data_IF_509426551911
#
_entry.id   IF_509426551911
#
_cell.length_a   1.000
_cell.length_b   1.000
_cell.length_c   1.000
_cell.angle_alpha   90.00
_cell.angle_beta   90.00
_cell.angle_gamma   90.00
#
_symmetry.space_group_name_H-M   'P 1'
#
loop_
_entity.id
_entity.type
_entity.pdbx_description
1 polymer ?
#
# COMPACT_ATOMS: atom_id res chain seq x y z
N UNK A 1 25.92 30.65 -91.97
CA UNK A 1 26.69 29.66 -90.85
C UNK A 1 26.89 30.77 -89.60
N UNK A 2 27.28 32.25 -89.62
CA UNK A 2 27.08 33.45 -88.38
C UNK A 2 26.58 33.02 -87.17
N UNK A 3 24.87 33.06 -87.88
CA UNK A 3 23.49 33.29 -86.73
C UNK A 3 24.10 31.78 -86.06
N UNK A 4 24.46 30.91 -87.06
CA UNK A 4 24.15 29.97 -86.03
C UNK A 4 25.09 29.60 -84.79
N UNK A 5 26.41 29.85 -84.98
CA UNK A 5 27.63 29.90 -84.53
C UNK A 5 27.09 30.71 -83.08
N UNK A 6 27.39 32.05 -83.32
CA UNK A 6 26.45 33.08 -82.75
C UNK A 6 25.65 32.61 -81.20
N UNK A 7 24.20 31.79 -81.95
CA UNK A 7 23.40 31.08 -80.79
C UNK A 7 24.25 29.91 -80.08
N UNK A 8 25.20 29.45 -80.44
CA UNK A 8 25.64 28.19 -80.09
C UNK A 8 26.61 28.55 -78.72
N UNK A 9 27.29 29.62 -79.01
CA UNK A 9 28.56 30.48 -78.12
C UNK A 9 27.39 31.06 -77.34
N UNK A 10 26.64 31.59 -77.39
CA UNK A 10 25.68 32.15 -76.01
C UNK A 10 24.93 31.38 -75.86
N UNK A 11 24.76 30.37 -75.96
CA UNK A 11 24.40 28.68 -75.13
C UNK A 11 25.54 28.34 -74.22
N UNK A 12 26.52 28.15 -74.78
CA UNK A 12 27.71 27.69 -74.19
C UNK A 12 28.21 28.76 -73.12
N UNK A 13 28.12 30.43 -73.21
CA UNK A 13 28.22 31.16 -72.10
C UNK A 13 27.66 30.70 -71.09
N UNK A 14 26.62 30.30 -71.17
CA UNK A 14 25.33 30.43 -70.35
C UNK A 14 25.64 29.49 -68.93
N UNK A 15 26.34 27.96 -69.99
CA UNK A 15 26.44 26.57 -69.56
C UNK A 15 27.33 26.84 -67.59
N UNK A 16 28.43 27.38 -68.02
CA UNK A 16 28.97 27.95 -66.68
C UNK A 16 28.28 28.02 -65.68
N UNK A 17 27.32 29.34 -65.98
CA UNK A 17 26.19 30.11 -64.69
C UNK A 17 24.92 28.73 -64.56
N UNK A 18 24.74 27.89 -65.01
CA UNK A 18 23.70 27.46 -64.98
C UNK A 18 24.21 25.74 -64.31
N UNK A 19 25.03 25.35 -64.81
CA UNK A 19 26.14 24.47 -64.44
C UNK A 19 26.36 24.61 -62.55
N UNK A 20 26.68 25.74 -61.89
CA UNK A 20 26.81 26.52 -61.20
C UNK A 20 25.56 26.14 -60.20
N UNK A 21 24.54 27.00 -60.58
CA UNK A 21 23.41 26.62 -60.13
C UNK A 21 22.93 25.16 -59.86
N UNK A 22 22.96 24.79 -60.86
CA UNK A 22 22.88 23.05 -60.80
C UNK A 22 23.67 22.71 -59.21
N UNK A 23 24.93 22.92 -59.42
CA UNK A 23 25.44 22.18 -58.23
C UNK A 23 25.02 22.62 -56.63
N UNK A 24 24.90 24.07 -56.86
CA UNK A 24 24.22 24.83 -55.65
C UNK A 24 22.95 24.16 -55.34
N UNK A 25 22.07 23.66 -56.12
CA UNK A 25 21.03 23.00 -55.69
C UNK A 25 21.39 21.29 -55.46
N UNK A 26 21.85 20.76 -55.96
CA UNK A 26 22.19 19.24 -55.22
C UNK A 26 23.11 19.62 -54.31
N UNK A 27 23.66 20.55 -53.62
CA UNK A 27 24.21 20.58 -52.59
C UNK A 27 23.13 21.04 -51.60
N UNK A 28 22.41 22.04 -51.80
CA UNK A 28 21.08 22.17 -50.67
C UNK A 28 20.18 20.95 -50.87
N UNK A 29 19.87 20.26 -52.00
CA UNK A 29 19.27 18.91 -51.74
C UNK A 29 20.33 17.79 -50.87
N UNK A 30 21.52 17.72 -50.78
CA UNK A 30 22.14 16.47 -50.01
C UNK A 30 21.88 16.89 -48.25
N UNK A 31 22.49 18.25 -48.44
CA UNK A 31 21.94 18.78 -46.97
C UNK A 31 20.32 18.31 -46.24
N UNK A 32 19.87 18.74 -46.90
CA UNK A 32 18.35 18.32 -46.56
C UNK A 32 17.73 16.74 -46.29
N UNK A 33 18.89 16.17 -47.22
CA UNK A 33 18.61 14.95 -47.23
C UNK A 33 19.14 13.89 -45.96
N UNK A 34 20.72 15.02 -46.07
CA UNK A 34 21.48 14.44 -44.67
C UNK A 34 20.28 14.70 -43.07
N UNK A 35 19.17 15.68 -42.62
CA UNK A 35 19.06 15.83 -42.24
C UNK A 35 17.59 15.59 -41.72
N UNK A 36 16.61 14.86 -43.13
CA UNK A 36 16.12 13.48 -43.07
C UNK A 36 16.51 12.58 -42.76
N UNK A 37 17.13 12.58 -43.35
CA UNK A 37 17.66 10.72 -42.54
C UNK A 37 18.13 10.62 -41.16
N UNK A 38 18.64 12.00 -40.50
CA UNK A 38 18.86 12.08 -39.20
C UNK A 38 17.54 12.36 -38.16
N UNK A 39 16.51 12.84 -38.59
CA UNK A 39 14.76 13.11 -38.24
C UNK A 39 14.54 11.85 -37.94
N UNK A 40 14.48 10.76 -39.45
CA UNK A 40 14.18 9.21 -39.43
C UNK A 40 14.47 8.34 -38.16
N UNK A 41 16.26 8.43 -38.02
CA UNK A 41 16.87 7.70 -36.80
C UNK A 41 16.33 8.40 -35.81
N UNK A 42 16.09 9.28 -35.68
CA UNK A 42 15.60 9.55 -34.11
C UNK A 42 14.56 8.96 -34.08
N UNK A 43 13.39 9.29 -34.58
CA UNK A 43 12.17 9.05 -35.02
C UNK A 43 11.97 7.11 -34.63
N UNK A 44 12.94 5.98 -35.27
CA UNK A 44 13.12 4.97 -35.10
C UNK A 44 13.38 4.68 -33.95
N UNK A 45 14.13 5.62 -33.11
CA UNK A 45 15.55 5.30 -31.79
C UNK A 45 13.75 5.61 -31.01
N UNK A 46 12.79 6.79 -31.04
CA UNK A 46 11.63 6.20 -30.22
C UNK A 46 10.82 5.70 -30.38
N UNK A 47 10.61 5.08 -31.66
CA UNK A 47 9.63 3.93 -32.04
C UNK A 47 10.07 2.35 -31.08
N UNK A 48 11.28 2.48 -31.28
CA UNK A 48 12.03 1.19 -29.70
C UNK A 48 12.18 1.54 -28.68
N UNK A 49 12.58 2.22 -28.29
CA UNK A 49 11.97 2.88 -27.02
C UNK A 49 11.02 2.48 -26.31
N UNK A 50 9.62 2.65 -27.25
CA UNK A 50 8.16 2.48 -26.85
C UNK A 50 7.83 0.90 -26.45
N UNK A 51 8.41 -0.01 -27.66
CA UNK A 51 8.43 -0.76 -27.52
C UNK A 51 8.90 -2.33 -26.65
N UNK A 52 10.48 -0.99 -25.83
CA UNK A 52 10.91 -1.83 -24.97
C UNK A 52 9.96 -1.80 -23.37
N UNK A 53 9.57 -0.47 -23.69
CA UNK A 53 8.55 0.41 -22.43
C UNK A 53 7.52 -0.71 -22.39
N UNK A 54 6.69 -1.01 -23.66
CA UNK A 54 5.44 -2.07 -23.53
C UNK A 54 5.88 -3.29 -22.80
N UNK A 55 7.21 -4.08 -23.48
CA UNK A 55 7.82 -5.06 -23.09
C UNK A 55 7.90 -4.89 -21.39
N UNK A 56 8.21 -4.11 -20.82
CA UNK A 56 8.82 -3.84 -19.42
C UNK A 56 7.61 -3.88 -18.36
N UNK A 57 6.50 -3.08 -18.92
CA UNK A 57 5.02 -2.99 -18.37
C UNK A 57 4.51 -4.03 -18.59
N UNK A 58 4.50 -4.65 -19.46
CA UNK A 58 3.74 -6.19 -19.77
C UNK A 58 3.95 -7.04 -18.48
N UNK A 59 5.65 -7.19 -18.48
CA UNK A 59 6.64 -8.21 -17.71
C UNK A 59 6.08 -7.75 -15.99
N UNK A 60 6.20 -6.33 -15.63
CA UNK A 60 5.77 -5.65 -14.31
C UNK A 60 4.19 -6.40 -13.98
N UNK A 61 3.06 -6.10 -15.17
CA UNK A 61 1.60 -6.56 -14.81
C UNK A 61 1.88 -8.23 -14.49
N UNK A 62 3.09 -9.14 -15.37
CA UNK A 62 2.72 -10.42 -15.25
C UNK A 62 3.50 -10.94 -13.88
N UNK A 63 4.46 -9.97 -13.33
CA UNK A 63 5.17 -10.30 -12.16
C UNK A 63 4.34 -9.87 -10.91
N UNK A 64 3.20 -8.78 -11.04
CA UNK A 64 2.19 -8.33 -9.94
C UNK A 64 1.49 -9.46 -9.48
N UNK A 65 0.54 -9.77 -10.93
CA UNK A 65 -0.19 -10.67 -10.97
C UNK A 65 0.49 -12.22 -10.57
N UNK A 66 1.37 -12.36 -10.72
CA UNK A 66 1.91 -13.92 -10.41
C UNK A 66 2.04 -13.94 -8.63
N UNK A 67 2.74 -12.47 -8.22
CA UNK A 67 2.88 -12.36 -6.64
C UNK A 67 1.27 -12.10 -5.80
N UNK A 68 0.78 -11.81 -6.76
CA UNK A 68 -0.42 -11.57 -6.27
C UNK A 68 -1.34 -13.37 -5.85
N UNK A 69 -1.52 -14.04 -6.60
CA UNK A 69 -1.77 -15.81 -6.48
C UNK A 69 -1.00 -16.29 -5.81
N UNK A 70 0.60 -15.93 -5.50
CA UNK A 70 1.42 -16.33 -4.75
C UNK A 70 0.85 -16.22 -3.24
N UNK A 71 0.51 -15.06 -3.19
CA UNK A 71 -0.55 -14.40 -1.67
C UNK A 71 -1.28 -15.04 -1.72
N UNK A 72 -2.11 -14.98 -2.43
CA UNK A 72 -3.66 -16.05 -2.28
C UNK A 72 -3.19 -17.29 -1.97
N UNK A 73 -3.00 -17.76 -2.68
CA UNK A 73 -2.55 -19.28 -2.23
C UNK A 73 -1.84 -19.87 -0.44
N UNK A 74 -0.90 -18.50 -0.11
CA UNK A 74 -0.52 -18.62 1.16
C UNK A 74 -1.66 -18.00 2.00
N UNK A 75 -2.37 -17.40 1.88
CA UNK A 75 -3.95 -16.87 2.51
C UNK A 75 -4.72 -18.13 3.07
N UNK A 76 -5.41 -18.77 1.66
CA UNK A 76 -5.94 -20.21 1.55
C UNK A 76 -5.59 -21.01 2.10
N UNK A 77 -4.14 -21.10 2.63
CA UNK A 77 -3.56 -22.50 3.22
C UNK A 77 -3.11 -22.16 4.91
N UNK A 78 -3.17 -20.81 4.81
CA UNK A 78 -3.39 -20.45 7.08
C UNK A 78 -4.75 -20.67 6.77
N UNK A 79 -5.41 -19.98 6.32
CA UNK A 79 -7.17 -20.32 6.73
C UNK A 79 -7.86 -21.98 6.51
N UNK A 80 -6.86 -22.45 6.11
CA UNK A 80 -7.10 -24.15 6.00
C UNK A 80 -6.14 -24.77 7.38
N UNK A 81 -5.35 -23.71 7.70
CA UNK A 81 -4.34 -24.58 8.83
C UNK A 81 -4.71 -23.75 10.27
N UNK A 82 -5.78 -23.00 10.24
CA UNK A 82 -6.35 -22.33 11.44
C UNK A 82 -7.34 -22.62 11.77
N UNK A 83 -8.81 -23.15 10.54
CA UNK A 83 -9.76 -23.88 10.90
C UNK A 83 -9.51 -25.52 11.18
N UNK A 84 -8.01 -26.22 10.72
CA UNK A 84 -7.55 -27.78 11.80
C UNK A 84 -6.82 -27.74 13.07
N UNK A 85 -6.55 -26.24 13.68
CA UNK A 85 -6.22 -25.92 14.60
C UNK A 85 -6.85 -25.62 15.64
N UNK A 86 -8.16 -24.83 15.27
CA UNK A 86 -9.28 -24.79 16.06
C UNK A 86 -10.07 -25.81 16.30
N UNK A 87 -10.27 -27.12 15.43
CA UNK A 87 -10.98 -28.07 15.63
C UNK A 87 -9.88 -29.10 16.16
N UNK A 88 -8.46 -28.90 16.03
CA UNK A 88 -8.06 -29.73 17.21
C UNK A 88 -7.78 -29.20 18.36
N UNK A 89 -8.05 -27.96 18.61
CA UNK A 89 -8.16 -27.10 20.35
C UNK A 89 -9.56 -27.55 20.68
N UNK A 90 -10.83 -27.68 19.83
CA UNK A 90 -12.13 -28.08 20.20
C UNK A 90 -12.27 -29.01 21.24
N UNK A 91 -11.26 -30.12 19.87
CA UNK A 91 -10.75 -32.01 20.11
C UNK A 91 -10.52 -32.15 21.96
N UNK A 92 -9.39 -31.16 21.93
CA UNK A 92 -8.54 -31.49 23.17
C UNK A 92 -9.81 -31.03 24.50
N UNK A 93 -10.26 -29.79 24.03
CA UNK A 93 -11.11 -28.87 25.21
C UNK A 93 -12.28 -30.72 25.77
N UNK A 94 -13.11 -31.00 24.86
CA UNK A 94 -13.77 -32.49 24.66
C UNK A 94 -13.24 -33.05 25.15
N UNK A 95 -11.70 -33.90 24.94
CA UNK A 95 -10.98 -35.19 25.34
C UNK A 95 -10.86 -34.37 26.97
N UNK A 96 -10.31 -33.58 27.53
CA UNK A 96 -10.02 -33.14 28.61
C UNK A 96 -11.44 -33.24 29.41
N UNK A 97 -12.46 -32.49 28.94
CA UNK A 97 -13.76 -33.08 29.94
C UNK A 97 -14.63 -33.99 30.34
N UNK A 98 -14.17 -35.04 28.76
CA UNK A 98 -14.35 -36.42 29.32
C UNK A 98 -13.61 -36.68 30.13
N UNK A 99 -12.06 -36.55 29.96
CA UNK A 99 -11.16 -36.73 31.23
C UNK A 99 -11.61 -36.58 32.82
N UNK A 100 -12.10 -35.45 32.95
CA UNK A 100 -12.38 -35.10 34.05
C UNK A 100 -13.83 -35.83 34.68
N UNK A 101 -14.84 -36.36 33.54
CA UNK A 101 -16.26 -36.69 33.53
C UNK A 101 -16.09 -38.31 34.20
N UNK A 102 -15.06 -38.78 33.50
CA UNK A 102 -14.74 -40.32 33.95
C UNK A 102 -14.04 -40.25 35.05
N UNK A 103 -13.30 -39.37 35.36
CA UNK A 103 -12.38 -39.52 36.80
C UNK A 103 -13.88 -39.38 38.05
N UNK A 104 -14.81 -38.63 37.79
CA UNK A 104 -15.79 -38.43 38.73
C UNK A 104 -16.51 -39.19 38.83
N UNK A 105 -16.81 -40.50 38.03
CA UNK A 105 -17.86 -41.89 37.85
C UNK A 105 -17.12 -42.89 38.89
N UNK A 106 -15.50 -42.57 38.48
CA UNK A 106 -14.99 -44.07 38.97
C UNK A 106 -14.57 -43.60 40.84
N UNK A 107 -15.01 -42.64 41.27
CA UNK A 107 -15.42 -42.35 42.95
C UNK A 107 -16.35 -42.55 43.17
N UNK A 108 -17.76 -42.52 42.22
CA UNK A 108 -18.86 -43.24 42.32
C UNK A 108 -19.48 -44.52 43.03
N UNK A 109 -18.61 -45.82 42.49
CA UNK A 109 -18.73 -46.60 41.96
C UNK A 109 -18.04 -47.38 43.59
N UNK A 110 -17.15 -47.01 44.08
CA UNK A 110 -16.17 -47.71 45.38
C UNK A 110 -17.47 -47.33 46.33
N UNK A 111 -18.24 -46.58 46.62
CA UNK A 111 -18.85 -46.17 48.58
C UNK A 111 -20.42 -46.90 48.12
N UNK A 112 -20.64 -47.73 47.22
CA UNK A 112 -22.05 -49.17 47.38
C UNK A 112 -21.40 -50.11 48.01
N UNK A 113 -20.48 -50.74 47.85
CA UNK A 113 -20.21 -52.05 48.31
C UNK A 113 -19.81 -51.69 50.34
N UNK A 114 -19.55 -51.09 50.81
CA UNK A 114 -19.51 -50.87 52.57
C UNK A 114 -20.51 -50.43 53.21
N UNK A 115 -21.65 -50.70 52.95
CA UNK A 115 -23.20 -50.16 53.59
C UNK A 115 -24.20 -50.73 53.94
N UNK A 116 -23.49 -52.51 53.89
CA UNK A 116 -24.29 -53.75 54.30
C UNK A 116 -23.71 -54.16 56.13
N UNK A 117 -23.19 -53.48 56.57
CA UNK A 117 -22.13 -53.91 57.64
C UNK A 117 -22.06 -52.20 58.70
N UNK A 118 -23.27 -51.68 58.93
CA UNK A 118 -23.22 -51.03 60.20
C UNK A 118 -24.62 -50.73 60.79
N UNK A 119 -25.09 -51.26 61.05
CA UNK A 119 -26.82 -50.65 61.25
C UNK A 119 -26.34 -51.22 62.87
N UNK A 120 -25.70 -50.26 63.90
CA UNK A 120 -25.41 -50.47 65.41
C UNK A 120 -24.37 -49.34 65.99
N UNK A 121 -25.06 -48.11 66.10
CA UNK A 121 -24.71 -47.93 67.17
C UNK A 121 -25.03 -46.16 66.72
N UNK A 122 -25.82 -45.90 67.71
CA UNK A 122 -26.73 -44.42 67.83
C UNK A 122 -25.75 -43.72 69.09
N UNK A 123 -25.11 -42.34 68.95
CA UNK A 123 -25.57 -41.57 69.87
C UNK A 123 -24.50 -40.26 69.81
N UNK A 124 -24.56 -38.89 69.84
CA UNK A 124 -23.72 -37.96 70.11
C UNK A 124 -22.85 -37.70 69.86
N UNK A 125 -22.37 -36.02 69.55
CA UNK A 125 -22.88 -34.82 70.03
C UNK A 125 -21.72 -33.59 69.65
N UNK A 126 -22.55 -33.24 68.38
CA UNK A 126 -21.69 -31.19 68.87
C UNK A 126 -20.10 -30.86 68.83
N UNK A 127 -20.11 -30.10 68.08
CA UNK A 127 -19.44 -29.02 67.97
C UNK A 127 -17.98 -28.74 67.28
N UNK A 128 -18.01 -27.43 66.60
CA UNK A 128 -17.29 -26.52 66.04
C UNK A 128 -16.16 -26.66 65.70
N UNK A 129 -15.81 -25.57 64.66
CA UNK A 129 -14.36 -24.98 63.92
C UNK A 129 -13.20 -26.12 63.67
N UNK A 130 -12.36 -25.53 62.39
CA UNK A 130 -12.39 -24.63 61.41
C UNK A 130 -11.24 -25.09 60.37
N UNK A 131 -11.17 -24.36 59.67
CA UNK A 131 -10.09 -24.33 58.03
C UNK A 131 -10.02 -25.26 57.21
N UNK A 132 -10.51 -24.86 55.77
CA UNK A 132 -9.54 -25.19 54.97
C UNK A 132 -9.76 -24.34 53.80
N UNK A 133 -9.45 -23.10 53.45
CA UNK A 133 -9.29 -22.66 51.80
C UNK A 133 -9.38 -23.38 51.17
N UNK A 134 -9.30 -22.68 49.77
CA UNK A 134 -9.18 -23.33 48.32
C UNK A 134 -10.09 -24.34 47.44
N UNK A 135 -11.10 -23.72 46.82
CA UNK A 135 -11.20 -24.10 45.39
C UNK A 135 -12.60 -23.06 44.93
N UNK A 136 -11.54 -21.46 44.89
CA UNK A 136 -12.35 -20.50 43.22
C UNK A 136 -11.69 -21.30 42.35
N UNK A 137 -12.57 -20.70 41.31
CA UNK A 137 -11.83 -20.63 40.01
C UNK A 137 -11.70 -21.53 39.21
N UNK A 138 -12.89 -22.10 38.06
CA UNK A 138 -12.89 -22.93 37.38
C UNK A 138 -13.84 -22.56 36.37
N UNK A 139 -14.65 -22.17 36.94
CA UNK A 139 -15.82 -21.56 35.60
C UNK A 139 -15.88 -20.49 34.71
N UNK A 140 -14.84 -19.11 35.00
CA UNK A 140 -14.49 -18.39 34.38
C UNK A 140 -13.69 -18.01 33.59
N UNK A 141 -12.80 -19.57 33.09
CA UNK A 141 -11.33 -19.26 32.46
C UNK A 141 -12.15 -19.75 31.10
N UNK A 142 -13.60 -20.12 30.31
CA UNK A 142 -13.93 -20.70 29.47
C UNK A 142 -14.27 -19.63 28.56
N UNK A 143 -14.94 -18.70 29.19
CA UNK A 143 -15.67 -17.37 28.26
C UNK A 143 -14.65 -16.69 28.02
N UNK A 144 -13.09 -16.45 28.40
CA UNK A 144 -12.00 -15.55 28.02
C UNK A 144 -11.09 -15.42 26.69
N UNK A 145 -11.50 -17.32 26.62
CA UNK A 145 -11.22 -17.71 25.21
C UNK A 145 -11.69 -17.50 23.68
N UNK A 146 -13.09 -17.58 24.13
CA UNK A 146 -14.18 -17.12 23.30
C UNK A 146 -14.13 -16.02 22.09
N UNK A 147 -13.17 -15.02 23.10
CA UNK A 147 -13.95 -13.46 22.55
C UNK A 147 -12.51 -12.99 22.25
N UNK A 148 -11.26 -14.08 21.73
CA UNK A 148 -9.94 -13.92 20.57
C UNK A 148 -10.67 -14.00 19.91
N UNK A 149 -11.23 -15.17 19.49
CA UNK A 149 -11.72 -15.60 17.99
C UNK A 149 -12.57 -14.96 16.66
N UNK A 150 -13.14 -14.49 17.40
CA UNK A 150 -14.33 -13.15 16.88
C UNK A 150 -14.18 -11.73 16.69
N UNK A 151 -12.74 -11.39 16.71
CA UNK A 151 -12.38 -9.95 16.43
C UNK A 151 -11.95 -9.77 15.00
N UNK A 152 -12.14 -8.96 14.44
CA UNK A 152 -11.92 -8.66 12.92
C UNK A 152 -10.57 -8.16 12.94
N UNK A 153 -9.56 -9.02 12.45
CA UNK A 153 -8.53 -8.50 12.42
C UNK A 153 -7.89 -7.70 11.19
N UNK A 154 -8.37 -6.39 11.49
CA UNK A 154 -7.80 -5.56 11.11
C UNK A 154 -6.20 -5.37 11.63
N UNK A 155 -5.84 -6.42 11.10
CA UNK A 155 -4.17 -5.70 10.70
C UNK A 155 -3.96 -4.22 10.67
N UNK A 156 -3.72 -3.76 11.56
CA UNK A 156 -2.82 -1.76 11.48
C UNK A 156 -1.19 -2.69 10.46
N UNK A 157 -1.91 -2.82 9.30
CA UNK A 157 -0.72 -2.83 8.10
C UNK A 157 0.48 -1.85 8.54
N UNK A 158 1.74 -2.14 9.15
CA UNK A 158 2.79 -1.09 9.36
C UNK A 158 2.85 0.77 8.42
N UNK A 159 2.95 1.74 8.54
CA UNK A 159 2.64 2.27 7.94
C UNK A 159 4.23 2.60 7.04
N UNK A 160 3.99 2.41 5.52
CA UNK A 160 5.04 2.14 4.94
C UNK A 160 6.22 2.99 5.37
N UNK A 161 7.21 2.77 5.89
CA UNK A 161 8.26 3.96 5.78
C UNK A 161 8.58 5.04 4.82
N UNK A 162 8.59 4.33 3.74
CA UNK A 162 8.88 5.15 1.98
C UNK A 162 7.46 6.22 2.06
N UNK A 163 6.07 5.82 2.28
CA UNK A 163 5.30 7.32 2.52
C UNK A 163 5.47 8.27 2.78
N UNK A 164 5.56 9.02 1.74
CA UNK A 164 5.78 10.80 2.15
C UNK A 164 4.55 11.56 2.76
N UNK A 165 5.35 11.71 4.42
CA UNK A 165 3.72 12.59 5.31
C UNK A 165 3.49 13.92 4.77
N UNK A 166 2.99 13.91 5.19
CA UNK A 166 2.10 15.89 4.65
C UNK A 166 1.52 16.29 6.31
N UNK A 167 1.02 17.25 5.91
CA UNK A 167 0.56 17.85 7.08
C UNK A 167 1.15 18.74 8.05
N UNK A 168 0.60 19.66 9.23
CA UNK A 168 1.38 19.46 10.16
C UNK A 168 1.38 18.60 11.28
N UNK A 169 0.37 17.60 11.04
CA UNK A 169 0.45 16.27 11.92
C UNK A 169 1.57 15.28 11.32
N UNK A 170 2.25 15.46 10.47
CA UNK A 170 3.03 14.65 9.97
C UNK A 170 2.33 13.14 9.82
N UNK A 171 1.38 13.38 8.93
CA UNK A 171 0.50 11.71 8.77
C UNK A 171 0.29 12.07 6.70
N UNK A 172 0.39 10.42 6.43
CA UNK A 172 0.12 10.17 4.94
C UNK A 172 -1.10 11.22 4.50
N UNK A 173 -1.47 11.06 3.63
CA UNK A 173 -2.11 11.37 2.87
C UNK A 173 -3.57 11.31 2.89
N UNK A 174 -4.52 11.12 3.48
CA UNK A 174 -5.85 10.83 4.13
C UNK A 174 -7.15 11.89 3.61
N UNK A 175 -7.88 11.02 3.21
CA UNK A 175 -9.28 12.36 2.90
C UNK A 175 -9.38 13.38 1.97
N UNK A 176 -9.51 14.69 2.23
CA UNK A 176 -9.50 15.88 1.62
C UNK A 176 -8.11 16.56 1.96
N UNK A 177 -7.57 16.72 1.26
CA UNK A 177 -6.14 17.87 1.40
C UNK A 177 -6.06 18.72 0.30
N UNK A 178 -5.52 19.99 1.19
CA UNK A 178 -5.62 21.36 0.84
C UNK A 178 -4.19 21.81 0.26
N UNK A 179 -3.23 22.05 -0.71
CA UNK A 179 -2.10 22.44 -1.17
C UNK A 179 -2.19 23.83 -0.69
N UNK A 180 -0.80 24.43 0.27
CA UNK A 180 -0.52 26.16 0.27
C UNK A 180 -0.12 26.90 -1.24
N UNK A 181 -0.65 27.45 -1.74
CA UNK A 181 -0.05 28.59 -2.69
C UNK A 181 1.31 29.29 -2.45
N UNK A 182 1.70 28.95 -1.45
CA UNK A 182 3.18 29.72 -0.91
C UNK A 182 4.48 28.50 -2.03
N UNK A 183 4.95 28.85 -2.86
CA UNK A 183 5.75 28.03 -3.04
C UNK A 183 7.46 27.55 -2.30
N UNK A 184 7.51 28.52 -1.24
CA UNK A 184 8.25 28.24 -0.15
C UNK A 184 7.80 27.43 0.76
N UNK A 185 6.41 26.95 0.86
CA UNK A 185 6.13 25.71 1.93
C UNK A 185 6.53 24.88 1.89
N UNK A 186 7.54 24.56 3.14
CA UNK A 186 7.91 23.27 3.46
C UNK A 186 7.17 21.83 3.00
N UNK A 187 6.02 22.26 3.70
CA UNK A 187 4.80 20.85 3.79
C UNK A 187 4.05 21.00 2.20
N UNK A 188 3.50 21.74 2.16
CA UNK A 188 2.47 22.02 0.50
C UNK A 188 1.07 21.46 0.74
N UNK A 189 1.24 20.37 1.55
CA UNK A 189 0.31 20.07 1.69
C UNK A 189 -0.62 19.41 2.93
N UNK A 190 -1.80 19.61 3.66
CA UNK A 190 -2.36 19.84 4.57
C UNK A 190 -3.82 19.38 4.83
N UNK A 191 -4.67 18.11 5.90
CA UNK A 191 -5.58 17.67 5.05
C UNK A 191 -6.77 18.74 5.78
N UNK A 192 -7.59 18.99 5.56
CA UNK A 192 -9.19 19.54 6.15
C UNK A 192 -9.37 19.49 6.91
N UNK A 193 -9.60 18.54 8.05
CA UNK A 193 -9.66 18.78 8.93
C UNK A 193 -8.28 19.48 9.92
N UNK A 194 -7.29 19.32 9.40
CA UNK A 194 -6.60 19.78 10.18
C UNK A 194 -6.36 21.29 10.49
N UNK A 195 -7.30 21.57 9.34
CA UNK A 195 -6.83 22.92 9.00
C UNK A 195 -8.12 23.53 9.35
N UNK A 196 -8.86 23.24 9.69
CA UNK A 196 -10.77 23.23 10.26
C UNK A 196 -11.19 23.53 8.87
N UNK A 197 -11.09 23.27 7.54
CA UNK A 197 -11.91 23.19 6.15
C UNK A 197 -12.64 22.30 6.41
N UNK A 198 -13.95 22.15 5.48
CA UNK A 198 -14.89 21.33 5.33
C UNK A 198 -15.04 21.35 4.21
N UNK A 199 -14.28 22.40 3.35
CA UNK A 199 -14.55 22.29 1.65
C UNK A 199 -13.46 23.64 1.47
N UNK A 200 -13.60 22.84 -0.12
CA UNK A 200 -12.42 23.80 -0.40
C UNK A 200 -12.77 25.25 -1.03
N UNK A 201 -12.12 26.10 -0.14
CA UNK A 201 -12.01 27.63 -0.02
C UNK A 201 -11.48 28.12 -1.55
N UNK A 202 -12.67 28.84 -2.05
CA UNK A 202 -12.39 29.50 -3.87
C UNK A 202 -11.04 30.32 -3.41
N UNK A 203 -10.12 30.71 -4.15
CA UNK A 203 -9.22 31.15 -4.40
C UNK A 203 -8.29 30.97 -4.23
N UNK A 204 -6.71 31.17 -3.62
CA UNK A 204 -5.71 30.96 -3.38
C UNK A 204 -5.78 30.91 -1.75
N UNK A 205 -5.03 29.94 -0.91
CA UNK A 205 -5.25 29.43 0.32
C UNK A 205 -3.81 29.33 0.60
N UNK A 206 -3.25 29.82 1.76
CA UNK A 206 -2.38 29.80 2.14
C UNK A 206 -2.32 29.04 4.00
N UNK A 207 -1.37 28.41 4.03
CA UNK A 207 -0.92 27.32 5.87
C UNK A 207 -0.60 28.58 6.74
N UNK A 208 -1.43 28.56 7.91
CA UNK A 208 -1.17 29.37 9.45
C UNK A 208 0.40 29.84 9.15
N UNK A 209 1.19 28.97 8.80
CA UNK A 209 2.69 29.06 8.82
C UNK A 209 2.71 30.56 7.91
N UNK A 210 2.15 30.34 6.61
CA UNK A 210 2.48 31.04 5.34
C UNK A 210 1.79 32.44 5.77
N UNK A 211 0.86 32.00 6.07
CA UNK A 211 -0.34 33.42 6.71
C UNK A 211 0.90 34.32 7.47
N UNK A 212 1.19 33.99 8.35
CA UNK A 212 1.99 34.93 9.44
C UNK A 212 3.34 35.29 8.98
N UNK A 213 4.21 34.17 8.08
CA UNK A 213 5.11 35.07 7.14
C UNK A 213 4.69 36.25 6.51
N UNK A 214 4.30 35.97 5.51
CA UNK A 214 3.15 37.23 4.88
C UNK A 214 2.55 38.71 5.85
N UNK A 215 2.16 38.29 6.91
CA UNK A 215 1.99 39.37 7.89
C UNK A 215 3.25 40.14 8.60
N UNK A 216 4.29 39.33 8.75
CA UNK A 216 5.84 39.91 9.38
C UNK A 216 6.54 41.09 7.88
N UNK A 217 6.13 40.21 6.53
CA UNK A 217 6.82 40.84 5.89
C UNK A 217 6.15 42.50 5.31
N UNK A 218 4.83 42.23 5.52
CA UNK A 218 4.13 43.22 5.37
C UNK A 218 4.17 44.90 6.65
N UNK A 219 4.80 43.98 7.59
CA UNK A 219 5.38 44.96 8.56
C UNK A 219 6.78 45.62 8.42
N UNK A 220 7.25 44.69 7.65
CA UNK A 220 9.02 45.08 7.81
C UNK A 220 9.61 45.95 6.09
N UNK A 221 8.34 46.21 5.16
CA UNK A 221 8.41 46.75 3.85
C UNK A 221 7.92 48.12 3.75
N UNK A 222 7.42 49.11 4.88
CA UNK A 222 7.07 50.32 4.97
C UNK A 222 7.81 51.36 5.18
N UNK A 223 9.37 51.46 4.93
CA UNK A 223 10.26 52.31 5.18
C UNK A 223 11.07 51.92 4.12
N UNK A 224 11.06 52.58 2.93
CA UNK A 224 11.92 53.24 1.86
C UNK A 224 11.42 54.18 1.32
#
# INVERSE_FOLDING_TARGET
MSLMLDHYLDNLSTLPCDLAKNLQGIRKYDIECHKRSAEIDRKLRIFTLFAEIERLSNEKIRLASDTYELVDKHIRRLDNDSVKLQATIRQKYLDAAAATAAKANKNGDEMLDRKRKSVANRKDKKKLKEDHWSQKSAASASTSFQSFLDAPSVMEMPVDPNEPTYCICHQVSHGQMIMCDNKQCPIEWFHFQCVGLMEAPKGKWYCERCNEQRKKKNSFGSNK
#
